data_IF_492037386450
#
_entry.id   IF_492037386450
#
_cell.length_a   1.000
_cell.length_b   1.000
_cell.length_c   1.000
_cell.angle_alpha   90.00
_cell.angle_beta   90.00
_cell.angle_gamma   90.00
#
_symmetry.space_group_name_H-M   'P 1'
#
loop_
_entity.id
_entity.type
_entity.pdbx_description
1 polymer ?
#
# COMPACT_ATOMS: atom_id res chain seq x y z
N UNK A 1 51.85 -52.05 20.41
CA UNK A 1 50.34 -51.95 20.48
C UNK A 1 50.01 -50.39 21.39
N UNK A 2 49.07 -49.77 20.68
CA UNK A 2 47.77 -49.15 20.57
C UNK A 2 48.92 -47.46 20.49
N UNK A 3 48.78 -46.29 19.80
CA UNK A 3 48.50 -45.21 19.66
C UNK A 3 47.18 -44.99 20.04
N UNK A 4 46.46 -44.03 20.81
CA UNK A 4 45.29 -43.10 21.01
C UNK A 4 45.78 -41.91 21.77
N UNK A 5 45.32 -40.74 21.94
CA UNK A 5 44.50 -40.19 20.78
C UNK A 5 43.38 -39.09 21.64
N UNK A 6 44.80 -37.84 22.05
CA UNK A 6 44.00 -36.90 23.04
C UNK A 6 44.38 -35.39 22.51
N UNK A 7 43.27 -35.17 21.64
CA UNK A 7 43.72 -33.99 21.12
C UNK A 7 42.47 -32.93 20.23
N UNK A 8 41.03 -34.03 20.03
CA UNK A 8 39.62 -33.73 19.65
C UNK A 8 38.77 -32.55 20.81
N UNK A 9 39.13 -32.94 22.03
CA UNK A 9 38.07 -31.87 23.24
C UNK A 9 38.25 -30.32 23.15
N UNK A 10 39.24 -29.85 22.61
CA UNK A 10 39.56 -28.34 23.14
C UNK A 10 39.05 -27.38 22.07
N UNK A 11 38.53 -28.35 20.46
CA UNK A 11 38.00 -27.51 19.37
C UNK A 11 36.52 -27.51 19.38
N UNK A 12 35.46 -27.94 20.34
CA UNK A 12 34.32 -28.02 20.32
C UNK A 12 33.98 -27.20 21.34
N UNK A 13 34.43 -26.63 21.95
CA UNK A 13 34.20 -25.63 23.23
C UNK A 13 33.85 -23.79 22.39
N UNK A 14 34.66 -23.72 21.58
CA UNK A 14 35.40 -22.10 21.30
C UNK A 14 34.11 -22.31 19.65
N UNK A 15 33.38 -23.23 19.52
CA UNK A 15 32.03 -22.93 18.23
C UNK A 15 30.85 -22.93 18.80
N UNK A 16 30.84 -23.43 20.21
CA UNK A 16 29.18 -23.23 21.06
C UNK A 16 29.05 -21.01 21.52
N UNK A 17 30.24 -20.62 21.42
CA UNK A 17 29.98 -19.30 22.26
C UNK A 17 29.57 -18.58 20.41
N UNK A 18 30.04 -18.65 19.59
CA UNK A 18 29.74 -17.77 18.18
C UNK A 18 28.53 -17.87 17.88
N UNK A 19 27.40 -19.09 17.83
CA UNK A 19 26.10 -19.01 17.88
C UNK A 19 25.02 -18.27 18.79
N UNK A 20 25.70 -17.84 20.02
CA UNK A 20 24.32 -16.82 20.91
C UNK A 20 24.91 -15.65 20.42
N UNK A 21 25.76 -15.16 19.43
CA UNK A 21 25.63 -13.70 19.32
C UNK A 21 24.56 -13.36 17.94
N UNK A 22 23.52 -14.12 17.49
CA UNK A 22 22.80 -14.19 16.25
C UNK A 22 21.71 -13.97 16.92
N UNK A 23 21.20 -13.45 17.81
CA UNK A 23 19.78 -13.38 18.05
C UNK A 23 18.95 -12.19 18.46
N UNK A 24 20.21 -10.89 18.04
CA UNK A 24 19.42 -9.95 18.46
C UNK A 24 20.20 -8.31 17.39
N UNK A 25 20.49 -9.27 16.01
CA UNK A 25 20.73 -8.66 14.97
C UNK A 25 19.65 -7.90 14.08
N UNK A 26 18.56 -8.13 14.43
CA UNK A 26 17.77 -7.17 14.27
C UNK A 26 17.55 -5.87 13.93
N UNK A 27 16.68 -5.09 12.97
CA UNK A 27 16.32 -3.91 13.48
C UNK A 27 15.85 -3.54 14.42
N UNK A 28 15.95 -2.57 15.50
CA UNK A 28 15.94 -2.00 16.56
C UNK A 28 14.78 -0.92 16.54
N UNK A 29 13.17 -1.26 17.12
CA UNK A 29 12.63 -0.31 17.01
C UNK A 29 12.67 0.82 17.78
N UNK A 30 13.96 1.08 18.46
CA UNK A 30 13.99 2.14 18.86
C UNK A 30 14.96 3.64 18.26
N UNK A 31 14.85 4.18 17.72
CA UNK A 31 14.89 5.45 16.41
C UNK A 31 14.33 4.71 15.20
N UNK A 32 13.93 3.65 14.86
CA UNK A 32 12.80 2.97 13.76
C UNK A 32 11.62 4.10 12.99
N UNK A 33 12.05 4.72 12.12
CA UNK A 33 10.65 5.31 11.56
C UNK A 33 9.73 3.95 11.06
N UNK A 34 10.10 3.26 10.13
CA UNK A 34 10.22 1.85 9.67
C UNK A 34 10.91 1.26 9.42
N UNK A 35 10.17 -0.09 9.55
CA UNK A 35 11.26 -1.37 9.11
C UNK A 35 10.37 -2.41 8.35
N UNK A 36 10.92 -2.23 6.93
CA UNK A 36 10.52 -2.94 5.81
C UNK A 36 12.14 -4.66 5.93
N UNK A 37 11.01 -5.09 6.01
CA UNK A 37 11.89 -6.43 6.37
C UNK A 37 12.84 -6.29 7.30
N UNK A 38 14.35 -6.75 6.52
CA UNK A 38 15.73 -6.22 7.08
C UNK A 38 15.95 -4.85 6.78
N UNK A 39 15.21 -4.02 6.13
CA UNK A 39 15.52 -2.39 5.99
C UNK A 39 14.98 -1.53 7.13
N UNK A 40 15.51 -0.69 7.77
CA UNK A 40 15.50 0.33 8.61
C UNK A 40 15.81 1.80 8.14
N UNK A 41 14.40 2.30 8.50
CA UNK A 41 14.10 3.51 8.11
C UNK A 41 14.13 3.95 9.36
N UNK A 42 15.13 5.14 9.59
CA UNK A 42 15.21 5.79 10.69
C UNK A 42 14.74 6.81 10.90
N UNK A 43 14.37 7.46 12.43
CA UNK A 43 13.46 8.86 12.80
C UNK A 43 14.69 9.69 12.41
N UNK A 44 15.62 9.78 12.00
CA UNK A 44 16.91 11.07 12.28
C UNK A 44 16.45 11.01 10.67
N UNK A 45 16.06 10.08 9.78
CA UNK A 45 16.51 10.42 8.24
C UNK A 45 15.12 10.56 7.83
N UNK A 46 13.62 10.90 8.39
CA UNK A 46 12.83 11.51 8.53
C UNK A 46 12.95 13.14 8.98
N UNK A 47 13.59 13.29 9.84
CA UNK A 47 13.77 14.69 10.78
C UNK A 47 14.75 15.48 9.45
N UNK A 48 15.77 14.78 8.93
CA UNK A 48 16.50 15.16 8.09
C UNK A 48 15.74 16.18 6.63
N UNK A 49 14.49 14.80 6.55
CA UNK A 49 13.43 15.23 4.98
C UNK A 49 12.89 16.33 5.26
N UNK A 50 12.40 16.67 6.86
CA UNK A 50 11.57 17.55 7.32
C UNK A 50 12.09 19.31 7.27
N UNK A 51 13.38 18.83 8.05
CA UNK A 51 14.19 20.15 8.07
C UNK A 51 14.59 20.72 7.00
N UNK A 52 15.28 19.98 5.76
CA UNK A 52 14.94 19.83 4.38
C UNK A 52 13.83 20.70 4.05
N UNK A 53 13.23 20.06 4.09
CA UNK A 53 11.91 20.44 3.62
C UNK A 53 11.08 22.28 4.10
N UNK A 54 11.31 22.58 5.27
CA UNK A 54 11.00 23.70 6.31
C UNK A 54 11.99 25.01 5.48
N UNK A 55 13.39 24.10 5.60
CA UNK A 55 14.32 25.25 4.92
C UNK A 55 14.54 25.81 3.13
N UNK A 56 14.02 24.82 2.10
CA UNK A 56 14.02 24.57 0.95
C UNK A 56 12.61 25.25 0.14
N UNK A 57 11.38 25.14 1.17
CA UNK A 57 10.06 24.72 0.72
C UNK A 57 8.98 25.94 1.65
N UNK A 58 8.63 27.07 1.22
CA UNK A 58 8.25 28.06 1.67
C UNK A 58 6.80 27.54 1.90
N UNK A 59 5.83 26.51 0.91
CA UNK A 59 4.47 25.66 1.36
C UNK A 59 5.21 24.80 2.75
N UNK A 60 6.69 24.23 3.40
CA UNK A 60 6.21 22.98 4.45
C UNK A 60 6.52 24.33 5.42
N UNK A 61 6.69 25.76 5.52
CA UNK A 61 6.81 26.80 6.24
C UNK A 61 5.51 27.09 6.24
N UNK A 62 5.01 26.96 5.47
CA UNK A 62 3.32 27.53 5.73
C UNK A 62 2.60 26.03 6.67
N UNK A 63 3.09 25.01 6.08
CA UNK A 63 2.46 23.74 6.79
C UNK A 63 2.63 24.30 8.65
N UNK A 64 3.80 24.33 8.86
CA UNK A 64 4.54 24.63 9.69
C UNK A 64 3.93 25.50 10.80
N UNK A 65 3.43 26.68 10.50
CA UNK A 65 2.56 27.99 10.83
C UNK A 65 1.06 27.52 11.52
N UNK A 66 0.49 26.30 10.56
CA UNK A 66 -0.38 25.70 10.53
C UNK A 66 -0.98 24.25 11.34
N UNK A 67 0.56 24.20 11.90
CA UNK A 67 1.02 23.08 12.91
C UNK A 67 0.47 21.52 12.09
N UNK A 68 0.84 21.50 10.94
CA UNK A 68 0.61 20.60 9.93
C UNK A 68 1.84 19.92 9.39
N UNK A 69 2.69 19.76 10.32
CA UNK A 69 4.29 19.17 9.64
C UNK A 69 3.75 17.70 10.45
N UNK A 70 2.98 17.39 10.58
CA UNK A 70 2.65 15.76 10.67
C UNK A 70 2.12 14.98 9.53
N UNK A 71 1.43 16.11 8.45
CA UNK A 71 1.32 15.41 7.62
C UNK A 71 2.11 15.09 6.15
N UNK A 72 3.35 16.48 6.74
CA UNK A 72 4.43 15.96 5.56
C UNK A 72 5.09 15.03 6.50
N UNK A 73 5.30 15.00 7.60
CA UNK A 73 6.28 13.77 8.35
C UNK A 73 5.49 12.43 8.14
N UNK A 74 3.95 11.73 8.00
CA UNK A 74 3.72 10.87 7.65
C UNK A 74 4.00 10.57 6.00
N UNK A 75 3.51 11.65 5.40
CA UNK A 75 4.12 11.49 3.89
C UNK A 75 5.42 11.11 3.03
N UNK A 76 6.21 11.81 4.17
CA UNK A 76 7.94 11.31 3.63
C UNK A 76 8.01 9.70 3.87
N UNK A 77 7.20 9.30 5.45
CA UNK A 77 7.45 7.97 5.43
C UNK A 77 6.69 6.92 4.47
N UNK A 78 5.72 7.13 4.20
CA UNK A 78 4.88 6.54 3.28
C UNK A 78 5.53 6.36 1.83
N UNK A 79 6.35 7.43 1.46
CA UNK A 79 6.47 7.63 0.55
C UNK A 79 8.30 6.31 0.34
N UNK A 80 8.92 6.42 1.78
CA UNK A 80 10.26 5.76 1.70
C UNK A 80 9.92 4.57 1.83
N UNK A 81 8.27 3.94 2.38
CA UNK A 81 8.02 2.87 2.33
C UNK A 81 7.51 1.94 1.15
N UNK A 82 7.04 3.03 0.37
CA UNK A 82 6.76 2.55 -1.08
C UNK A 82 7.95 2.29 -2.51
N UNK A 83 8.93 3.41 -1.77
CA UNK A 83 10.53 3.02 -2.26
C UNK A 83 10.92 2.04 -2.03
N UNK A 84 10.83 1.35 -0.52
CA UNK A 84 11.80 0.15 -0.43
C UNK A 84 10.82 -1.25 -0.78
N UNK A 85 9.75 -1.02 -0.83
CA UNK A 85 8.48 -2.09 -1.69
C UNK A 85 8.44 -1.92 -3.05
N UNK A 86 8.69 -0.88 -3.98
CA UNK A 86 8.74 -1.13 -5.11
C UNK A 86 10.29 -1.29 -5.41
N UNK A 87 11.40 -1.35 -5.02
CA UNK A 87 12.41 -1.69 -4.88
C UNK A 87 12.65 -3.02 -5.22
N UNK A 88 12.14 -3.72 -4.19
CA UNK A 88 11.73 -5.21 -3.77
C UNK A 88 11.11 -5.56 -4.92
N UNK A 89 9.90 -5.07 -5.02
CA UNK A 89 9.23 -5.51 -6.59
C UNK A 89 9.38 -5.60 -7.82
N UNK A 90 10.23 -4.54 -7.95
CA UNK A 90 10.97 -4.29 -9.36
C UNK A 90 12.60 -4.94 -9.39
N UNK A 91 13.27 -5.87 -8.63
CA UNK A 91 14.18 -6.85 -8.73
C UNK A 91 13.17 -8.11 -9.29
N UNK A 92 12.27 -8.40 -8.26
CA UNK A 92 11.11 -9.43 -8.42
C UNK A 92 10.78 -9.79 -9.76
N UNK A 93 10.18 -8.64 -10.40
CA UNK A 93 9.44 -8.72 -11.28
C UNK A 93 10.58 -8.40 -12.96
N UNK A 94 11.62 -8.18 -12.44
CA UNK A 94 12.80 -7.93 -13.45
C UNK A 94 12.26 -6.29 -14.56
N UNK A 95 11.41 -5.21 -13.59
CA UNK A 95 11.24 -3.83 -13.96
C UNK A 95 12.70 -3.25 -14.15
N UNK A 96 13.01 -2.54 -14.87
CA UNK A 96 14.33 -1.53 -15.41
C UNK A 96 13.78 0.09 -15.46
N UNK A 97 13.88 0.58 -15.25
CA UNK A 97 14.09 1.87 -16.25
C UNK A 97 14.63 2.36 -17.12
N UNK A 98 14.11 2.35 -18.34
CA UNK A 98 14.89 3.31 -19.76
C UNK A 98 15.92 4.07 -19.45
N UNK A 99 17.55 4.37 -18.92
CA UNK A 99 18.17 5.22 -18.62
C UNK A 99 18.16 6.82 -19.51
N UNK A 100 17.62 6.40 -20.78
CA UNK A 100 17.52 7.81 -21.85
C UNK A 100 16.34 8.56 -20.98
N UNK A 101 15.14 7.77 -20.92
CA UNK A 101 13.69 8.21 -20.29
C UNK A 101 14.22 9.19 -19.05
N UNK A 102 15.00 8.80 -17.88
CA UNK A 102 15.27 9.11 -16.80
C UNK A 102 16.02 10.54 -17.06
N UNK A 103 17.18 10.47 -17.88
CA UNK A 103 17.79 11.18 -18.18
C UNK A 103 16.87 12.60 -18.55
N UNK A 104 15.95 12.00 -19.49
CA UNK A 104 15.10 13.09 -19.88
C UNK A 104 14.40 14.11 -19.36
N UNK A 105 14.06 13.42 -17.90
CA UNK A 105 12.70 13.71 -16.99
C UNK A 105 14.24 14.39 -15.98
N UNK A 106 15.31 14.29 -15.92
CA UNK A 106 16.07 14.55 -14.67
C UNK A 106 16.34 15.90 -15.85
N UNK A 107 16.92 16.09 -17.06
CA UNK A 107 17.11 17.24 -17.44
C UNK A 107 15.78 18.34 -17.66
N UNK A 108 14.94 18.29 -17.83
CA UNK A 108 13.59 18.79 -17.23
C UNK A 108 13.16 19.34 -16.00
N UNK A 109 13.72 18.25 -15.39
CA UNK A 109 13.43 17.87 -13.56
C UNK A 109 12.06 18.93 -13.37
N UNK A 110 11.11 18.31 -13.21
CA UNK A 110 9.50 18.62 -12.50
C UNK A 110 9.21 19.32 -11.31
N UNK A 111 10.78 18.55 -10.70
CA UNK A 111 10.54 18.96 -9.09
C UNK A 111 11.45 20.12 -8.62
N UNK A 112 12.35 20.64 -9.45
CA UNK A 112 13.59 22.12 -9.25
C UNK A 112 12.25 23.09 -8.61
N UNK A 113 11.14 22.64 -8.97
CA UNK A 113 10.87 24.56 -8.88
C UNK A 113 10.01 24.26 -7.80
N UNK A 114 9.90 25.07 -5.87
CA UNK A 114 9.33 25.12 -5.14
C UNK A 114 7.65 24.46 -5.41
N UNK A 115 7.19 24.30 -4.08
CA UNK A 115 5.69 23.99 -4.43
C UNK A 115 4.90 25.46 -4.18
N UNK A 116 3.63 25.86 -4.83
CA UNK A 116 2.86 26.91 -5.24
C UNK A 116 2.40 26.65 -3.64
N UNK A 117 1.62 27.55 -3.10
CA UNK A 117 1.13 27.74 -1.62
C UNK A 117 -0.54 28.33 -2.17
N UNK A 118 -0.34 28.08 -3.61
CA UNK A 118 -1.74 28.51 -3.89
C UNK A 118 -3.09 27.70 -4.07
N UNK A 119 -4.19 27.77 -3.01
CA UNK A 119 -5.35 26.87 -3.17
C UNK A 119 -5.44 25.54 -2.53
N UNK A 120 -4.26 24.77 -2.66
CA UNK A 120 -4.18 23.56 -2.59
C UNK A 120 -4.13 22.71 -1.21
N UNK A 121 -5.20 21.89 -1.41
CA UNK A 121 -5.37 21.30 0.05
C UNK A 121 -3.84 20.49 0.66
N UNK A 122 -3.84 20.87 2.22
CA UNK A 122 -2.83 20.64 2.98
C UNK A 122 -2.04 19.17 3.10
N UNK A 123 -2.86 17.98 2.43
CA UNK A 123 -2.41 16.61 2.26
C UNK A 123 -1.61 16.85 0.93
N UNK A 124 -2.47 17.38 -0.14
CA UNK A 124 -1.95 17.69 -1.10
C UNK A 124 -0.10 18.34 -1.58
N UNK A 125 -0.14 19.32 -0.38
CA UNK A 125 1.23 20.22 -0.18
C UNK A 125 1.99 19.30 0.00
N UNK A 126 1.53 18.21 1.58
CA UNK A 126 2.23 17.49 1.66
C UNK A 126 3.04 16.56 0.88
N UNK A 127 2.12 15.85 -0.09
CA UNK A 127 2.81 15.26 -1.18
C UNK A 127 3.90 15.56 -2.01
N UNK A 128 3.66 16.83 -2.09
CA UNK A 128 4.41 17.47 -3.35
C UNK A 128 5.62 18.27 -2.93
N UNK A 129 5.65 18.05 -1.60
CA UNK A 129 6.79 18.97 -1.09
C UNK A 129 7.68 17.56 -0.70
N UNK A 130 7.47 16.37 -0.10
CA UNK A 130 7.50 15.44 0.11
C UNK A 130 8.60 14.78 -1.25
N UNK A 131 8.10 14.97 -2.37
CA UNK A 131 8.72 14.70 -3.97
C UNK A 131 9.78 15.51 -3.77
N UNK A 132 9.73 16.79 -3.39
CA UNK A 132 10.99 17.58 -3.82
C UNK A 132 12.40 17.54 -2.47
N UNK A 133 12.10 17.30 -1.32
CA UNK A 133 13.15 16.86 -0.88
C UNK A 133 13.80 15.99 -0.66
N UNK A 134 13.31 14.95 -1.45
CA UNK A 134 13.69 13.73 -1.53
C UNK A 134 15.04 13.21 -2.57
N UNK A 135 15.62 12.45 -2.92
CA UNK A 135 16.05 12.55 -4.36
C UNK A 135 15.52 12.17 -5.61
N UNK A 136 15.72 13.22 -6.47
CA UNK A 136 14.73 13.67 -7.40
C UNK A 136 15.15 12.40 -8.40
N UNK A 137 16.22 12.05 -8.39
CA UNK A 137 16.60 10.76 -9.66
C UNK A 137 15.64 9.53 -9.03
N UNK A 138 15.79 9.20 -7.74
CA UNK A 138 14.78 8.39 -7.01
C UNK A 138 13.19 8.30 -7.20
N UNK A 139 12.30 9.47 -6.90
CA UNK A 139 11.17 10.22 -7.20
C UNK A 139 10.45 9.64 -8.49
N UNK A 140 11.64 9.67 -9.59
CA UNK A 140 11.32 9.79 -10.88
C UNK A 140 11.53 8.24 -11.28
N UNK A 141 12.44 7.87 -10.66
CA UNK A 141 12.87 6.48 -10.90
C UNK A 141 11.52 5.36 -10.76
N UNK A 142 11.18 5.92 -9.68
CA UNK A 142 9.57 5.00 -8.35
C UNK A 142 8.32 5.44 -9.66
N UNK A 143 8.33 6.71 -9.86
CA UNK A 143 7.36 6.81 -11.08
C UNK A 143 7.28 6.37 -11.87
N UNK A 144 8.48 5.94 -12.98
CA UNK A 144 8.43 5.44 -13.81
C UNK A 144 8.70 3.48 -13.65
N UNK A 145 9.05 2.70 -12.58
CA UNK A 145 9.04 1.77 -12.11
C UNK A 145 7.22 1.52 -11.78
N UNK A 146 6.70 2.38 -10.88
CA UNK A 146 5.30 2.14 -10.87
C UNK A 146 4.13 2.47 -12.21
N UNK A 147 4.68 2.98 -13.27
CA UNK A 147 4.35 3.16 -14.87
C UNK A 147 4.55 1.50 -15.21
N UNK A 148 5.79 1.08 -15.08
CA UNK A 148 5.95 0.18 -15.73
C UNK A 148 5.30 -1.32 -15.08
N UNK A 149 5.24 -1.23 -14.04
CA UNK A 149 4.45 -2.22 -13.25
C UNK A 149 2.98 -2.23 -13.80
N UNK A 150 2.53 -1.28 -13.22
CA UNK A 150 1.01 -0.80 -14.37
C UNK A 150 0.81 -1.40 -15.44
N UNK A 151 1.80 -1.06 -16.22
CA UNK A 151 1.25 -1.76 -17.58
C UNK A 151 1.95 -2.83 -18.08
N UNK A 152 2.26 -3.54 -17.12
CA UNK A 152 3.04 -5.19 -17.13
C UNK A 152 1.62 -6.08 -17.18
N UNK A 153 0.83 -5.41 -16.44
CA UNK A 153 -0.75 -6.08 -15.72
C UNK A 153 -1.79 -5.59 -16.13
N UNK A 154 -1.72 -4.41 -16.54
CA UNK A 154 -3.07 -3.84 -17.12
C UNK A 154 -3.98 -4.72 -17.95
N UNK A 155 -3.18 -5.71 -19.20
CA UNK A 155 -3.70 -5.67 -20.13
C UNK A 155 -4.42 -7.71 -19.84
N UNK A 156 -3.69 -7.73 -18.46
CA UNK A 156 -3.21 -9.44 -18.14
C UNK A 156 -4.39 -9.60 -17.04
N UNK A 157 -4.47 -8.51 -16.19
CA UNK A 157 -5.12 -8.46 -14.93
C UNK A 157 -7.12 -8.67 -14.98
N UNK A 158 -7.05 -9.56 -13.98
CA UNK A 158 -8.64 -9.67 -13.55
C UNK A 158 -8.71 -10.06 -11.87
N UNK A 159 -10.45 -9.40 -11.85
CA UNK A 159 -10.12 -9.88 -10.33
C UNK A 159 -12.12 -10.03 -10.67
N UNK A 160 -12.25 -10.79 -9.81
CA UNK A 160 -13.74 -11.43 -9.82
C UNK A 160 -14.17 -11.27 -8.31
N UNK A 161 -15.56 -11.11 -8.25
CA UNK A 161 -15.65 -10.52 -6.44
C UNK A 161 -17.17 -10.57 -6.34
N UNK A 162 -17.99 -11.30 -5.37
CA UNK A 162 -19.02 -10.50 -4.71
C UNK A 162 -19.20 -9.53 -3.89
N UNK A 163 -19.96 -8.72 -4.19
CA UNK A 163 -20.46 -7.21 -2.78
C UNK A 163 -21.57 -7.32 -2.47
N UNK A 164 -21.75 -6.59 -1.41
CA UNK A 164 -22.82 -5.91 -0.86
C UNK A 164 -22.43 -4.31 -0.35
N UNK A 165 -23.34 -3.91 -0.37
CA UNK A 165 -22.91 -2.09 0.14
C UNK A 165 -23.61 -2.13 1.27
N UNK A 166 -23.02 -0.73 2.05
CA UNK A 166 -23.77 0.06 3.00
C UNK A 166 -24.13 1.37 2.49
N UNK A 167 -25.42 2.19 2.08
CA UNK A 167 -25.82 3.25 1.56
C UNK A 167 -26.53 4.18 2.57
N UNK A 168 -27.24 5.09 2.43
CA UNK A 168 -27.71 6.09 2.83
C UNK A 168 -29.89 5.61 3.26
N UNK A 169 -30.15 5.08 2.25
CA UNK A 169 -31.55 4.03 1.45
C UNK A 169 -31.90 3.79 3.24
N UNK A 170 -31.39 3.27 4.36
CA UNK A 170 -31.26 2.57 5.37
C UNK A 170 -31.78 3.30 6.18
N UNK A 171 -32.27 4.64 6.65
CA UNK A 171 -32.31 5.59 7.67
C UNK A 171 -31.72 5.55 8.56
N UNK A 172 -31.07 6.76 8.93
CA UNK A 172 -30.35 6.89 10.06
C UNK A 172 -28.83 7.44 10.67
N UNK A 173 -28.03 7.05 9.59
CA UNK A 173 -26.83 6.82 10.21
C UNK A 173 -26.17 8.35 9.50
N UNK A 174 -24.79 8.86 10.77
CA UNK A 174 -23.76 9.43 10.58
C UNK A 174 -23.05 9.22 9.79
N UNK A 175 -21.75 9.79 9.22
CA UNK A 175 -20.52 8.79 8.27
C UNK A 175 -20.08 7.92 8.98
N UNK A 176 -19.58 7.90 9.97
CA UNK A 176 -19.18 7.06 11.15
C UNK A 176 -20.03 5.94 11.18
N UNK A 177 -21.41 6.01 11.26
CA UNK A 177 -22.43 5.13 11.65
C UNK A 177 -21.54 4.09 10.57
N UNK A 178 -21.98 4.68 9.36
CA UNK A 178 -21.87 4.06 8.34
C UNK A 178 -20.48 3.03 7.90
N UNK A 179 -19.26 3.54 8.54
CA UNK A 179 -17.98 3.17 8.12
C UNK A 179 -17.83 1.64 8.94
N UNK A 180 -18.55 1.89 10.72
CA UNK A 180 -18.91 0.99 11.28
C UNK A 180 -19.27 0.07 10.60
N UNK A 181 -20.64 0.24 10.63
CA UNK A 181 -21.56 -0.74 9.87
C UNK A 181 -20.94 -1.33 8.59
N UNK A 182 -20.08 -0.96 7.85
CA UNK A 182 -19.19 -1.42 6.95
C UNK A 182 -17.91 -2.20 7.13
N UNK A 183 -17.26 -2.11 8.15
CA UNK A 183 -16.56 -3.13 8.49
C UNK A 183 -16.94 -4.02 9.76
N UNK A 184 -18.47 -3.79 10.60
CA UNK A 184 -18.76 -4.91 11.19
C UNK A 184 -19.53 -5.79 10.00
N UNK A 185 -19.93 -5.59 8.80
CA UNK A 185 -20.45 -6.71 7.65
C UNK A 185 -19.14 -6.88 7.11
N UNK A 186 -17.92 -6.29 6.95
CA UNK A 186 -16.58 -7.13 6.17
C UNK A 186 -16.38 -7.92 7.00
N UNK A 187 -16.20 -7.80 8.98
CA UNK A 187 -15.97 -8.81 9.54
C UNK A 187 -16.76 -10.36 9.75
N UNK A 188 -18.13 -9.91 9.47
CA UNK A 188 -19.38 -11.24 9.23
C UNK A 188 -18.96 -12.33 8.06
N UNK A 189 -18.59 -11.03 7.02
CA UNK A 189 -18.13 -12.02 5.81
C UNK A 189 -16.76 -12.73 5.48
N UNK A 190 -15.78 -12.33 6.58
CA UNK A 190 -14.94 -12.99 6.26
C UNK A 190 -14.53 -14.04 7.46
N UNK A 191 -15.98 -14.15 8.69
CA UNK A 191 -16.19 -14.96 9.38
C UNK A 191 -15.73 -16.65 8.79
N UNK A 192 -16.13 -16.60 7.78
CA UNK A 192 -16.17 -18.26 7.00
C UNK A 192 -16.31 -18.25 5.96
N UNK A 193 -15.65 -19.37 5.03
CA UNK A 193 -15.60 -19.24 3.48
C UNK A 193 -17.40 -19.10 2.98
N UNK A 194 -18.38 -19.42 3.40
CA UNK A 194 -19.52 -19.71 3.52
C UNK A 194 -20.66 -17.58 3.77
N UNK A 195 -20.24 -17.53 5.01
CA UNK A 195 -20.38 -16.48 5.66
C UNK A 195 -20.57 -15.39 4.54
N UNK A 196 -19.91 -14.93 3.54
CA UNK A 196 -20.30 -13.87 2.68
C UNK A 196 -21.05 -14.24 1.72
N UNK A 197 -20.95 -15.15 1.12
CA UNK A 197 -22.64 -15.61 0.40
C UNK A 197 -23.62 -15.32 1.14
N UNK A 198 -23.98 -15.88 2.26
CA UNK A 198 -25.38 -15.75 3.48
C UNK A 198 -25.24 -14.47 3.70
N UNK A 199 -24.59 -13.45 3.73
CA UNK A 199 -24.73 -11.81 3.94
C UNK A 199 -25.23 -11.02 3.40
N UNK A 200 -24.58 -11.36 1.53
CA UNK A 200 -25.01 -10.98 0.33
C UNK A 200 -26.22 -11.29 0.46
N UNK A 201 -26.85 -12.80 0.15
CA UNK A 201 -28.16 -13.50 -0.06
C UNK A 201 -29.24 -12.31 1.19
N UNK A 202 -28.69 -12.47 2.43
CA UNK A 202 -29.74 -11.72 3.49
C UNK A 202 -29.83 -10.10 2.59
N UNK A 203 -28.77 -9.56 2.45
CA UNK A 203 -28.63 -8.15 1.86
C UNK A 203 -29.57 -7.85 1.00
N UNK A 204 -29.39 -8.86 -0.45
CA UNK A 204 -30.68 -8.86 -1.40
C UNK A 204 -31.75 -9.17 -1.52
N UNK A 205 -32.18 -10.01 -0.21
CA UNK A 205 -33.76 -10.12 0.67
C UNK A 205 -33.96 -8.76 0.53
N UNK A 206 -33.29 -8.09 1.48
CA UNK A 206 -33.52 -6.80 2.38
C UNK A 206 -33.22 -5.87 1.21
N UNK A 207 -33.37 -5.94 -0.41
CA UNK A 207 -33.41 -5.11 -1.24
C UNK A 207 -32.18 -4.14 -1.41
N UNK A 208 -30.67 -4.34 -0.46
CA UNK A 208 -29.40 -3.69 -0.55
C UNK A 208 -28.71 -4.08 -2.04
N UNK A 209 -27.99 -3.08 -1.99
CA UNK A 209 -27.57 -3.37 -3.69
C UNK A 209 -25.68 -4.22 -3.33
N UNK A 210 -26.50 -5.64 -4.43
CA UNK A 210 -25.34 -6.64 -4.06
C UNK A 210 -25.00 -6.97 -5.87
N UNK A 211 -23.59 -7.80 -6.00
CA UNK A 211 -23.08 -8.59 -7.33
C UNK A 211 -22.79 -9.47 -6.30
N UNK A 212 -22.42 -11.09 -7.40
CA UNK A 212 -22.16 -12.29 -7.44
C UNK A 212 -21.39 -12.93 -8.67
N UNK A 213 -19.76 -12.80 -8.51
CA UNK A 213 -19.24 -13.06 -9.79
C UNK A 213 -19.20 -12.10 -10.86
N UNK A 214 -19.02 -11.22 -9.76
CA UNK A 214 -18.63 -9.66 -11.30
C UNK A 214 -17.24 -10.15 -11.12
N UNK A 215 -16.72 -9.85 -12.89
CA UNK A 215 -15.25 -10.20 -13.27
C UNK A 215 -15.00 -8.76 -13.71
N UNK A 216 -14.29 -7.99 -13.31
CA UNK A 216 -13.55 -7.15 -14.05
C UNK A 216 -12.41 -7.08 -14.24
N UNK A 217 -12.32 -6.76 -15.79
CA UNK A 217 -10.36 -6.64 -16.44
C UNK A 217 -9.94 -5.93 -16.24
N UNK A 218 -8.99 -5.14 -15.85
CA UNK A 218 -8.20 -4.22 -15.47
C UNK A 218 -8.37 -2.95 -16.43
N UNK A 219 -8.12 -3.68 -17.85
CA UNK A 219 -7.94 -2.91 -19.25
C UNK A 219 -8.99 -2.08 -19.55
N UNK A 220 -10.28 -2.87 -19.14
CA UNK A 220 -11.43 -2.27 -19.50
C UNK A 220 -12.13 -1.37 -18.78
N UNK A 221 -11.72 -1.34 -17.28
CA UNK A 221 -11.69 -0.34 -16.48
C UNK A 221 -10.79 -0.10 -15.45
N UNK A 222 -9.63 0.52 -15.87
CA UNK A 222 -8.92 1.44 -15.27
C UNK A 222 -8.66 2.25 -13.90
N UNK A 223 -9.91 2.69 -13.89
CA UNK A 223 -9.98 3.67 -12.93
C UNK A 223 -10.42 2.71 -11.58
N UNK A 224 -11.43 1.36 -11.94
CA UNK A 224 -11.72 0.74 -10.52
C UNK A 224 -10.39 -0.27 -10.34
N UNK A 225 -8.88 -0.28 -11.37
CA UNK A 225 -7.20 -1.33 -10.78
C UNK A 225 -7.11 -0.48 -9.73
N UNK A 226 -7.17 0.78 -9.87
CA UNK A 226 -6.87 1.21 -8.77
C UNK A 226 -7.17 1.23 -7.06
N UNK A 227 -8.13 0.17 -7.39
CA UNK A 227 -8.90 0.15 -5.73
C UNK A 227 -8.76 -1.33 -5.46
N UNK A 228 -8.60 -1.38 -3.84
CA UNK A 228 -8.28 -2.42 -3.11
C UNK A 228 -8.32 -3.41 -3.96
N UNK A 229 -10.04 -3.92 -4.07
CA UNK A 229 -10.02 -5.24 -4.90
C UNK A 229 -9.20 -5.66 -5.68
N UNK A 230 -8.15 -5.10 -6.54
CA UNK A 230 -7.08 -5.35 -7.53
C UNK A 230 -5.55 -5.53 -6.51
N UNK A 231 -5.65 -5.74 -5.04
CA UNK A 231 -4.51 -5.63 -4.62
C UNK A 231 -4.37 -6.74 -3.86
N UNK A 232 -5.57 -7.05 -3.13
CA UNK A 232 -5.52 -8.15 -2.49
C UNK A 232 -6.18 -9.58 -3.01
N UNK A 233 -4.85 -10.50 -2.07
CA UNK A 233 -5.45 -12.19 -2.81
C UNK A 233 -6.85 -12.05 -2.60
N UNK A 234 -7.03 -13.22 -3.46
CA UNK A 234 -8.32 -14.04 -3.05
C UNK A 234 -8.76 -14.84 -1.63
N UNK A 235 -9.91 -14.82 -1.27
CA UNK A 235 -10.33 -15.44 0.08
C UNK A 235 -10.10 -14.29 0.97
N UNK A 236 -10.03 -12.67 0.08
CA UNK A 236 -10.08 -11.30 1.29
C UNK A 236 -11.31 -10.89 1.25
N UNK A 237 -12.04 -10.29 2.39
CA UNK A 237 -12.91 -9.39 2.29
C UNK A 237 -12.18 -7.90 2.50
N UNK A 238 -12.62 -6.50 1.64
CA UNK A 238 -12.58 -5.22 2.18
C UNK A 238 -13.81 -4.91 2.08
N UNK A 239 -13.67 -3.55 3.03
CA UNK A 239 -14.75 -2.70 3.02
C UNK A 239 -14.10 -1.30 2.58
N UNK A 240 -14.61 -0.23 1.70
CA UNK A 240 -13.47 0.72 1.65
C UNK A 240 -15.01 1.53 0.88
N UNK A 241 -14.76 2.49 0.47
CA UNK A 241 -15.56 3.70 -0.50
C UNK A 241 -14.76 3.60 -1.64
N UNK A 242 -15.42 3.62 -2.72
CA UNK A 242 -15.05 4.17 -4.03
C UNK A 242 -14.50 5.54 -4.59
N UNK A 243 -15.39 6.39 -3.86
CA UNK A 243 -14.81 7.78 -3.84
C UNK A 243 -15.58 8.62 -2.54
N UNK A 244 -14.46 9.71 -2.04
CA UNK A 244 -14.97 10.46 -0.98
C UNK A 244 -16.08 11.03 -1.40
N UNK A 245 -16.51 11.55 -2.09
CA UNK A 245 -17.39 12.06 -2.40
C UNK A 245 -18.96 11.03 -2.69
N UNK A 246 -18.62 10.01 -2.75
CA UNK A 246 -20.04 9.19 -2.57
C UNK A 246 -20.21 8.71 -1.31
N UNK A 247 -21.37 8.53 -0.82
CA UNK A 247 -21.63 8.05 0.77
C UNK A 247 -21.84 6.60 0.51
N UNK A 248 -21.68 5.92 0.09
CA UNK A 248 -21.88 4.71 -0.45
C UNK A 248 -20.14 4.02 0.07
N UNK A 249 -20.44 2.69 0.79
CA UNK A 249 -19.52 2.08 1.65
C UNK A 249 -19.72 0.34 0.57
N UNK A 250 -18.56 -0.23 -0.23
CA UNK A 250 -18.62 -1.16 -1.16
C UNK A 250 -18.17 -2.33 0.29
N UNK A 251 -18.50 -3.53 0.33
CA UNK A 251 -17.81 -4.46 0.97
C UNK A 251 -18.20 -5.78 -0.30
N UNK A 252 -17.12 -6.45 -0.09
CA UNK A 252 -16.60 -7.22 -1.08
C UNK A 252 -16.07 -8.14 -0.40
N UNK A 253 -15.87 -9.81 -1.04
CA UNK A 253 -14.99 -10.36 -0.92
C UNK A 253 -14.41 -11.38 -2.22
N UNK A 254 -13.02 -11.21 -2.54
CA UNK A 254 -12.78 -11.25 -3.32
C UNK A 254 -12.51 -12.63 -3.79
N UNK A 255 -12.69 -13.01 -4.79
CA UNK A 255 -12.90 -14.36 -5.74
C UNK A 255 -11.65 -15.52 -5.95
N UNK A 256 -11.41 -14.07 -7.08
CA UNK A 256 -10.22 -14.73 -7.74
C UNK A 256 -9.61 -13.53 -7.65
N UNK A 257 -7.98 -13.73 -8.50
CA UNK A 257 -7.47 -12.03 -8.85
C UNK A 257 -6.43 -12.75 -9.93
N UNK A 258 -6.39 -12.82 -10.95
CA UNK A 258 -5.87 -13.51 -12.05
C UNK A 258 -4.74 -12.55 -12.99
N UNK A 259 -3.66 -12.55 -12.40
CA UNK A 259 -2.59 -11.77 -13.77
C UNK A 259 -1.85 -12.42 -14.73
N UNK A 260 -2.63 -13.14 -15.40
CA UNK A 260 -2.48 -13.76 -16.72
C UNK A 260 -3.86 -14.14 -17.26
N UNK A 261 -4.49 -12.94 -17.22
CA UNK A 261 -5.77 -13.11 -17.70
C UNK A 261 -5.82 -13.32 -19.58
N UNK A 262 -6.65 -13.82 -19.95
CA UNK A 262 -6.20 -13.51 -21.62
C UNK A 262 -6.85 -11.90 -21.95
N UNK A 263 -6.01 -11.11 -23.08
CA UNK A 263 -6.76 -9.91 -23.18
C UNK A 263 -7.74 -9.87 -23.63
N UNK A 264 -8.77 -9.30 -23.73
CA UNK A 264 -10.37 -9.48 -24.04
C UNK A 264 -11.10 -9.51 -25.40
N UNK A 265 -9.78 -8.91 -26.09
CA UNK A 265 -10.23 -8.73 -27.94
C UNK A 265 -10.82 -7.26 -27.90
N UNK A 266 -11.99 -6.96 -26.82
CA UNK A 266 -12.13 -5.59 -26.91
C UNK A 266 -11.37 -4.35 -26.55
N UNK A 267 -12.03 -3.06 -27.14
CA UNK A 267 -10.99 -2.15 -27.06
C UNK A 267 -10.40 -2.06 -26.13
N UNK A 268 -9.52 -1.94 -24.98
CA UNK A 268 -8.91 -1.44 -24.06
C UNK A 268 -9.16 0.11 -23.95
N UNK A 269 -9.51 0.85 -22.95
CA UNK A 269 -9.23 2.16 -22.26
C UNK A 269 -7.51 2.36 -21.61
N UNK A 270 -7.15 3.99 -22.61
CA UNK A 270 -5.64 3.93 -22.45
C UNK A 270 -5.93 4.37 -21.28
N UNK A 271 -4.70 4.50 -20.11
CA UNK A 271 -4.74 4.78 -18.98
C UNK A 271 -3.30 5.91 -19.30
N UNK A 272 -3.98 7.09 -18.64
CA UNK A 272 -2.69 8.05 -18.18
C UNK A 272 -1.64 7.93 -17.86
N UNK A 273 -0.45 8.37 -17.26
CA UNK A 273 0.67 7.85 -16.92
C UNK A 273 0.91 8.24 -15.47
N UNK A 274 -0.81 8.91 -14.52
CA UNK A 274 -0.28 8.93 -13.30
C UNK A 274 -1.42 7.83 -12.94
N UNK A 275 -2.19 7.23 -13.90
CA UNK A 275 -3.33 6.38 -13.22
C UNK A 275 -2.41 4.77 -13.44
N UNK A 276 -1.75 4.64 -14.72
CA UNK A 276 -0.82 3.61 -14.79
C UNK A 276 0.33 3.28 -13.04
N UNK A 277 0.42 4.57 -12.60
CA UNK A 277 1.55 4.49 -11.67
C UNK A 277 0.49 4.43 -10.38
N UNK A 278 -0.64 4.53 -10.55
CA UNK A 278 -1.73 4.30 -9.29
C UNK A 278 -2.18 2.80 -9.35
N UNK A 279 -2.42 2.18 -10.18
CA UNK A 279 -2.03 1.01 -10.49
C UNK A 279 -1.08 -0.20 -10.51
N UNK A 280 0.52 0.47 -10.65
CA UNK A 280 1.39 -0.13 -10.07
C UNK A 280 1.59 0.13 -8.68
N UNK A 281 0.95 1.13 -7.73
CA UNK A 281 0.83 0.94 -6.67
C UNK A 281 -0.04 0.12 -5.95
N UNK A 282 -1.32 0.35 -6.05
CA UNK A 282 -1.87 -1.19 -6.08
C UNK A 282 -1.51 -2.21 -6.18
N UNK A 283 -0.89 -2.84 -6.73
CA UNK A 283 -0.20 -4.00 -7.19
C UNK A 283 1.00 -4.32 -6.22
N UNK A 284 1.47 -3.26 -5.99
CA UNK A 284 2.66 -3.79 -4.42
C UNK A 284 1.96 -3.93 -3.28
N UNK A 285 0.93 -4.16 -2.86
CA UNK A 285 0.08 -4.59 -1.64
C UNK A 285 0.62 -6.02 -1.20
N UNK A 286 0.35 -7.05 -2.09
CA UNK A 286 1.06 -8.23 -1.44
C UNK A 286 2.35 -8.11 -1.11
N UNK A 287 3.34 -7.52 -1.98
CA UNK A 287 5.00 -6.89 -1.36
C UNK A 287 5.32 -6.46 0.05
N UNK A 288 3.81 -5.21 0.28
CA UNK A 288 3.86 -4.68 1.36
C UNK A 288 3.67 -5.63 2.44
N UNK A 289 2.73 -6.58 2.62
CA UNK A 289 2.82 -7.73 3.46
C UNK A 289 3.79 -8.76 3.55
N UNK A 290 4.30 -8.99 2.67
CA UNK A 290 5.26 -9.72 2.51
C UNK A 290 6.50 -9.78 3.18
N UNK A 291 6.87 -7.99 2.70
CA UNK A 291 8.11 -7.02 3.80
C UNK A 291 7.44 -7.25 5.02
N UNK A 292 6.57 -7.27 5.40
CA UNK A 292 6.15 -6.89 7.11
C UNK A 292 6.71 -5.94 7.51
N UNK A 293 5.92 -4.59 7.09
CA UNK A 293 6.40 -3.22 7.35
C UNK A 293 5.53 -3.10 8.39
N UNK A 294 6.44 -2.14 9.42
CA UNK A 294 6.43 -1.93 10.80
C UNK A 294 6.65 -0.60 10.71
N UNK A 295 5.34 0.08 11.59
CA UNK A 295 5.33 1.74 11.04
C UNK A 295 5.82 1.98 12.90
N UNK A 296 6.48 3.17 13.39
CA UNK A 296 6.28 3.72 14.68
C UNK A 296 5.03 4.24 14.70
N UNK A 297 4.28 4.31 15.81
CA UNK A 297 3.36 4.47 15.99
C UNK A 297 3.10 6.05 15.77
N UNK A 298 3.90 7.20 16.09
CA UNK A 298 4.75 8.67 15.91
C UNK A 298 3.92 8.96 14.08
N UNK A 299 3.90 7.89 13.59
CA UNK A 299 3.46 8.32 11.80
C UNK A 299 2.35 7.66 11.98
N UNK A 300 1.42 6.75 12.69
CA UNK A 300 0.54 6.24 12.74
C UNK A 300 0.27 4.89 12.12
N UNK A 301 -0.41 4.60 11.05
CA UNK A 301 -0.95 3.09 10.77
C UNK A 301 -0.67 3.13 9.21
N UNK A 302 -0.22 2.02 8.97
CA UNK A 302 -0.52 1.65 7.39
C UNK A 302 -2.05 1.36 7.07
N UNK A 303 -2.70 2.10 6.30
CA UNK A 303 -3.99 1.89 5.53
C UNK A 303 -3.84 1.23 4.02
N UNK A 304 -4.29 -0.43 4.33
CA UNK A 304 -4.28 -0.99 3.22
C UNK A 304 -4.87 -0.73 2.00
N UNK A 305 -5.59 0.08 2.22
CA UNK A 305 -7.02 0.60 0.96
C UNK A 305 -6.55 1.89 0.43
N UNK A 306 -6.06 2.41 1.25
CA UNK A 306 -5.59 3.74 0.35
C UNK A 306 -3.83 3.43 0.41
N UNK A 307 -3.12 2.44 0.38
CA UNK A 307 -1.99 2.54 0.37
C UNK A 307 -0.96 3.47 0.77
N UNK A 308 -1.22 4.04 1.99
CA UNK A 308 -1.13 5.50 2.62
C UNK A 308 -0.86 4.75 3.80
N UNK A 309 -0.37 6.34 5.19
CA UNK A 309 -0.51 6.14 6.31
C UNK A 309 -1.81 7.05 6.75
N UNK A 310 -2.51 6.61 7.49
CA UNK A 310 -3.44 6.99 8.59
C UNK A 310 -2.84 7.68 9.68
N UNK A 311 -3.77 8.27 10.44
CA UNK A 311 -2.88 8.93 11.76
C UNK A 311 -3.59 8.08 12.74
N UNK A 312 -4.38 7.10 12.81
CA UNK A 312 -4.68 6.10 13.56
C UNK A 312 -5.95 5.37 12.85
N UNK A 313 -6.10 4.05 13.37
CA UNK A 313 -6.89 2.71 12.74
C UNK A 313 -8.43 3.39 12.78
N UNK A 314 -8.94 4.09 13.55
CA UNK A 314 -10.02 4.90 13.26
C UNK A 314 -10.00 5.68 11.89
N UNK A 315 -8.78 6.08 11.75
CA UNK A 315 -9.01 7.28 10.59
C UNK A 315 -8.41 6.14 9.25
N UNK A 316 -8.30 5.31 9.06
CA UNK A 316 -8.02 4.60 7.91
C UNK A 316 -9.38 4.42 6.40
N UNK A 317 -9.12 4.28 5.78
CA UNK A 317 -10.57 4.85 4.74
C UNK A 317 -11.00 3.35 4.08
N UNK A 318 -10.46 2.33 5.25
CA UNK A 318 -11.39 0.80 4.85
C UNK A 318 -10.26 -0.13 5.99
N UNK A 319 -10.67 -1.58 5.57
CA UNK A 319 -10.06 -2.57 6.17
C UNK A 319 -9.89 -3.65 4.80
N UNK A 320 -9.23 -4.71 5.28
CA UNK A 320 -8.69 -5.58 4.51
C UNK A 320 -8.58 -6.61 5.47
N UNK A 321 -9.87 -7.93 5.46
CA UNK A 321 -9.93 -8.70 6.21
C UNK A 321 -10.00 -10.51 5.46
N UNK A 322 -8.65 -11.08 5.95
CA UNK A 322 -8.60 -12.13 5.38
C UNK A 322 -10.11 -13.29 5.54
N UNK A 323 -10.40 -14.06 5.11
CA UNK A 323 -11.42 -15.24 5.62
C UNK A 323 -10.83 -16.20 6.53
N UNK A 324 -11.44 -16.29 7.51
CA UNK A 324 -11.05 -17.43 8.27
C UNK A 324 -11.54 -18.57 7.81
N UNK A 325 -10.05 -19.61 8.27
CA UNK A 325 -10.36 -21.15 7.61
C UNK A 325 -10.18 -21.09 6.07
N UNK A 326 -10.17 -20.00 5.40
CA UNK A 326 -9.71 -20.40 3.90
C UNK A 326 -8.97 -20.67 3.67
N UNK A 327 -8.07 -21.41 2.97
CA UNK A 327 -6.70 -22.16 2.26
C UNK A 327 -5.91 -21.46 1.89
N UNK A 328 -5.12 -20.60 2.70
CA UNK A 328 -3.39 -19.70 2.10
C UNK A 328 -3.51 -20.05 0.69
N UNK A 329 -3.35 -19.41 0.01
CA UNK A 329 -2.65 -19.97 -1.73
C UNK A 329 -1.37 -19.96 -0.98
#
# INVERSE_FOLDING_TARGET
MRIMGRSRSLLAALAACLLLAGCGSGPSQVGAAVIVGDREITVDQVQDLLDKAVLEQPAAQQLSQQHKLDLLGREIVRQLVVHDVLARAAQREGLAVDPRLLDQFLADDPLADPVSTAGADPSQLAQQIANRVRDHREVITDSLLLQALGQKYLDRMSVTFDYTSVSSDLGGAQPLDRREQAIAKAEQMAASPAAAAEVIRADAAAGVRTSVGEAVPAAQAPDLATLVLFGVPPGTVVAFQPSQEQAVWIVAIVRERNLNAPSSGEQAVQPSPAQLAAIGQRLLQPYVEEAGVRINPRYGVWDPVAMNLAPSSAETTGVVVPVKGAAQP
#
